data_IF_251692777235
#
_entry.id   IF_251692777235
#
_cell.length_a   1.000
_cell.length_b   1.000
_cell.length_c   1.000
_cell.angle_alpha   90.00
_cell.angle_beta   90.00
_cell.angle_gamma   90.00
#
_symmetry.space_group_name_H-M   'P 1'
#
loop_
_entity.id
_entity.type
_entity.pdbx_description
1 polymer ?
#
# COMPACT_ATOMS: atom_id res chain seq x y z
N UNK A 1 -35.78 2.40 -26.89
CA UNK A 1 -35.19 1.64 -25.45
C UNK A 1 -35.63 2.32 -24.05
N UNK A 2 -36.33 1.27 -23.49
CA UNK A 2 -36.57 2.52 -22.01
C UNK A 2 -36.43 2.33 -21.20
N UNK A 3 -35.45 3.23 -20.31
CA UNK A 3 -34.67 3.29 -19.31
C UNK A 3 -35.76 2.73 -17.49
N UNK A 4 -36.81 2.07 -17.77
CA UNK A 4 -37.47 1.60 -16.75
C UNK A 4 -36.98 0.53 -15.78
N UNK A 5 -35.49 0.10 -15.68
CA UNK A 5 -35.13 -0.86 -15.05
C UNK A 5 -33.73 -0.22 -14.52
N UNK A 6 -33.83 1.16 -14.14
CA UNK A 6 -32.96 1.69 -13.29
C UNK A 6 -32.96 1.24 -11.90
N UNK A 7 -32.72 0.46 -11.19
CA UNK A 7 -33.06 0.59 -9.25
C UNK A 7 -32.20 1.30 -9.38
N UNK A 8 -32.81 2.01 -8.27
CA UNK A 8 -32.29 3.16 -7.21
C UNK A 8 -31.72 2.46 -5.83
N UNK A 9 -30.25 2.51 -6.19
CA UNK A 9 -29.63 1.55 -5.65
C UNK A 9 -29.58 2.25 -4.34
N UNK A 10 -30.79 2.02 -3.15
CA UNK A 10 -30.41 3.05 -1.75
C UNK A 10 -28.75 2.92 -1.15
N UNK A 11 -28.64 4.29 -1.46
CA UNK A 11 -27.01 4.76 -0.50
C UNK A 11 -25.87 3.96 -0.92
N UNK A 12 -25.06 4.08 -1.96
CA UNK A 12 -23.57 3.95 -1.43
C UNK A 12 -23.34 4.17 -0.11
N UNK A 13 -23.30 3.39 0.82
CA UNK A 13 -22.27 2.97 1.96
C UNK A 13 -20.82 3.27 1.93
N UNK A 14 -20.76 4.60 1.85
CA UNK A 14 -19.02 5.08 1.93
C UNK A 14 -18.78 4.62 3.23
N UNK A 15 -17.38 3.48 3.16
CA UNK A 15 -16.99 3.19 4.22
C UNK A 15 -16.18 4.35 5.26
N UNK A 16 -16.65 5.19 5.54
CA UNK A 16 -16.44 5.87 6.84
C UNK A 16 -15.83 5.23 8.00
N UNK A 17 -14.40 5.42 7.70
CA UNK A 17 -13.68 5.12 9.03
C UNK A 17 -12.34 4.93 8.42
N UNK A 18 -11.83 6.35 7.27
CA UNK A 18 -10.56 6.36 7.31
C UNK A 18 -9.80 6.87 8.91
N UNK A 19 -9.65 5.82 10.06
CA UNK A 19 -8.86 6.26 11.03
C UNK A 19 -7.89 6.97 10.81
N UNK A 20 -7.84 8.12 11.64
CA UNK A 20 -6.68 9.38 10.90
C UNK A 20 -5.25 8.21 11.55
N UNK A 21 -5.18 7.22 12.44
CA UNK A 21 -4.69 6.22 12.79
C UNK A 21 -3.85 5.46 11.63
N UNK A 22 -3.34 5.87 10.52
CA UNK A 22 -2.66 5.33 9.38
C UNK A 22 -1.78 4.91 10.07
N UNK A 23 -1.82 3.39 10.24
CA UNK A 23 -0.45 2.77 10.71
C UNK A 23 0.40 2.90 10.04
N UNK A 24 1.53 2.76 10.92
CA UNK A 24 3.19 3.08 10.40
C UNK A 24 2.95 2.52 9.02
N UNK A 25 3.44 3.45 8.41
CA UNK A 25 3.86 3.53 6.85
C UNK A 25 5.44 2.27 6.66
N UNK A 26 5.08 1.26 6.52
CA UNK A 26 6.16 0.88 6.15
C UNK A 26 6.81 0.37 4.74
N UNK A 27 7.81 0.27 4.70
CA UNK A 27 8.54 -0.25 3.34
C UNK A 27 8.86 -1.33 3.29
N UNK A 28 8.70 -2.12 2.02
CA UNK A 28 9.17 -3.69 1.82
C UNK A 28 10.06 -4.19 0.76
N UNK A 29 11.15 -4.26 0.50
CA UNK A 29 12.29 -4.57 -0.37
C UNK A 29 11.86 -5.71 -0.73
N UNK A 30 11.15 -6.03 -2.37
CA UNK A 30 11.36 -7.00 -3.14
C UNK A 30 12.12 -8.27 -3.43
N UNK A 31 13.25 -7.52 -3.84
CA UNK A 31 14.55 -7.74 -4.14
C UNK A 31 15.22 -8.52 -2.86
N UNK A 32 15.20 -7.65 -1.43
CA UNK A 32 16.05 -8.14 -0.59
C UNK A 32 14.72 -9.14 0.52
N UNK A 33 13.66 -9.28 0.45
CA UNK A 33 12.71 -9.53 0.46
C UNK A 33 12.19 -9.23 2.53
N UNK A 34 12.75 -8.01 2.75
CA UNK A 34 12.62 -7.62 3.81
C UNK A 34 12.50 -6.21 4.34
N UNK A 35 11.75 -5.95 5.05
CA UNK A 35 11.13 -4.73 6.04
C UNK A 35 12.07 -3.57 5.25
N UNK A 36 12.56 -2.64 4.97
CA UNK A 36 13.51 -1.95 5.08
C UNK A 36 13.05 -0.21 5.24
N UNK A 37 13.95 0.62 5.67
CA UNK A 37 13.71 2.17 5.66
C UNK A 37 14.25 2.22 4.47
N UNK A 38 13.71 2.38 3.64
CA UNK A 38 13.12 2.77 2.31
C UNK A 38 13.91 4.42 1.88
N UNK A 39 14.69 4.70 1.08
CA UNK A 39 15.35 5.69 1.11
C UNK A 39 14.65 7.15 0.16
N UNK A 40 14.05 7.89 0.03
CA UNK A 40 13.28 8.82 -1.12
C UNK A 40 14.62 8.88 -1.65
N UNK A 41 15.21 8.78 -3.00
CA UNK A 41 16.28 9.09 -4.19
C UNK A 41 15.98 10.97 -4.39
N UNK A 42 14.61 11.84 -4.63
CA UNK A 42 14.92 12.62 -4.24
C UNK A 42 13.55 13.29 -3.38
N UNK A 43 13.69 14.23 -3.00
CA UNK A 43 12.14 15.11 -1.96
C UNK A 43 11.42 15.36 -2.34
N UNK A 44 11.23 15.50 -4.08
CA UNK A 44 9.51 15.45 -4.64
C UNK A 44 9.43 13.89 -5.83
N UNK A 45 10.44 13.21 -5.46
CA UNK A 45 10.13 11.77 -6.02
C UNK A 45 9.19 10.78 -5.31
N UNK A 46 8.60 10.15 -6.10
CA UNK A 46 8.01 8.51 -5.68
C UNK A 46 8.80 7.28 -5.93
N UNK A 47 10.15 7.91 -6.14
CA UNK A 47 11.54 6.68 -6.23
C UNK A 47 11.39 6.29 -4.75
N UNK A 48 11.42 5.21 -3.99
CA UNK A 48 12.06 4.73 -3.12
C UNK A 48 13.36 3.57 -3.49
N UNK A 49 14.28 3.80 -2.89
CA UNK A 49 15.56 2.57 -2.85
C UNK A 49 15.41 1.94 -1.75
N UNK A 50 15.76 0.51 -1.86
CA UNK A 50 16.33 -0.14 -1.06
C UNK A 50 18.17 0.34 -0.69
N UNK A 51 18.24 0.86 0.95
CA UNK A 51 19.24 0.94 1.21
C UNK A 51 20.50 -0.37 1.41
N UNK A 52 19.78 -1.62 0.93
CA UNK A 52 20.62 -2.97 1.30
C UNK A 52 21.28 -3.30 0.15
N UNK A 53 20.33 -3.17 -0.76
CA UNK A 53 20.15 -3.26 -2.23
C UNK A 53 20.39 -2.51 -3.41
N UNK A 54 20.59 -1.29 -3.06
CA UNK A 54 20.17 -0.33 -4.23
C UNK A 54 19.06 -0.48 -4.94
N UNK A 55 18.28 -1.57 -5.01
CA UNK A 55 16.48 -2.18 -5.85
C UNK A 55 15.83 -0.78 -5.75
N UNK A 56 15.08 -0.38 -6.80
CA UNK A 56 14.10 0.37 -6.88
C UNK A 56 12.50 -0.55 -6.30
N UNK A 57 12.74 -1.88 -6.29
CA UNK A 57 11.66 -3.02 -6.29
C UNK A 57 11.05 -2.45 -4.86
N UNK A 58 10.74 -1.54 -4.46
CA UNK A 58 9.92 -1.13 -3.00
C UNK A 58 8.46 -1.30 -3.21
N UNK A 59 7.59 -2.06 -2.07
CA UNK A 59 6.25 -1.95 -1.73
C UNK A 59 6.08 -0.97 -0.56
N UNK A 60 4.94 -0.21 -0.58
CA UNK A 60 4.71 0.89 0.34
C UNK A 60 3.25 0.15 1.17
N UNK A 61 3.05 -0.02 1.89
CA UNK A 61 1.99 0.22 2.79
C UNK A 61 1.38 -0.36 4.34
N UNK A 62 0.67 -0.40 4.93
CA UNK A 62 0.95 -0.27 6.83
C UNK A 62 1.86 -1.59 6.99
N UNK A 63 1.90 -1.84 7.72
CA UNK A 63 2.92 -3.05 8.26
C UNK A 63 2.26 -3.79 8.36
N UNK A 64 0.96 -4.45 8.37
CA UNK A 64 -0.32 -5.58 8.46
C UNK A 64 -0.43 -5.63 7.08
N UNK A 65 -0.86 -4.55 6.02
CA UNK A 65 -0.95 -4.88 4.86
C UNK A 65 0.40 -5.40 3.77
N UNK A 66 1.61 -5.12 4.36
CA UNK A 66 3.01 -5.85 3.86
C UNK A 66 2.97 -7.32 4.94
N UNK A 67 2.28 -7.41 5.79
CA UNK A 67 2.34 -8.40 6.16
C UNK A 67 1.65 -9.44 6.02
N UNK A 68 0.06 -9.28 5.20
CA UNK A 68 -0.68 -9.91 4.60
C UNK A 68 -0.13 -10.35 3.16
N UNK A 69 0.16 -9.40 2.67
CA UNK A 69 0.83 -9.76 1.36
C UNK A 69 2.11 -10.79 1.19
N UNK A 70 2.68 -10.43 2.02
CA UNK A 70 4.08 -11.14 1.98
C UNK A 70 4.60 -12.38 3.08
N UNK A 71 3.18 -12.66 3.73
CA UNK A 71 3.24 -13.61 4.64
C UNK A 71 4.33 -14.46 4.46
N UNK A 72 4.59 -15.24 3.24
CA UNK A 72 5.62 -16.40 3.27
C UNK A 72 7.06 -16.10 3.03
N UNK A 73 7.13 -14.67 3.16
CA UNK A 73 8.53 -14.08 2.78
C UNK A 73 8.93 -13.53 3.85
N UNK A 74 8.10 -13.10 5.21
CA UNK A 74 8.63 -12.17 6.16
C UNK A 74 8.81 -13.50 7.41
N UNK A 75 10.18 -14.22 7.38
CA UNK A 75 10.35 -15.22 8.48
C UNK A 75 10.81 -14.86 9.73
#
# INVERSE_FOLDING_TARGET
>A
MNYKDLVNIDEFKKREDFSLERGDISFYCKDCEKLVEAIRKNPNGYKFICPLCNGGNISIGTFEGIKENYKNKIQ
#
